data_IF_540388492847
#
_entry.id   IF_540388492847
#
_cell.length_a   1.000
_cell.length_b   1.000
_cell.length_c   1.000
_cell.angle_alpha   90.00
_cell.angle_beta   90.00
_cell.angle_gamma   90.00
#
_symmetry.space_group_name_H-M   'P 1'
#
loop_
_entity.id
_entity.type
_entity.pdbx_description
1 polymer ?
#
# COMPACT_ATOMS: atom_id res chain seq x y z
N UNK A 1 -36.37 9.57 -9.59
CA UNK A 1 -35.03 9.00 -10.29
C UNK A 1 -34.75 9.82 -11.34
N UNK A 2 -35.39 10.26 -11.83
CA UNK A 2 -35.37 11.09 -13.26
C UNK A 2 -34.87 12.39 -12.26
N UNK A 3 -35.32 12.72 -11.38
CA UNK A 3 -35.42 15.01 -10.78
C UNK A 3 -33.66 14.64 -9.95
N UNK A 4 -33.39 13.22 -9.56
CA UNK A 4 -32.00 13.38 -8.62
C UNK A 4 -30.68 13.28 -9.84
N UNK A 5 -30.99 12.81 -11.14
CA UNK A 5 -29.98 12.78 -11.88
C UNK A 5 -29.98 14.05 -13.05
N UNK A 6 -31.12 15.08 -13.12
CA UNK A 6 -31.20 16.40 -13.11
C UNK A 6 -30.45 17.53 -12.42
N UNK A 7 -31.17 16.97 -10.80
CA UNK A 7 -30.04 17.88 -9.85
C UNK A 7 -28.51 18.16 -9.91
N UNK A 8 -28.41 16.46 -10.28
CA UNK A 8 -26.78 16.22 -10.14
C UNK A 8 -26.13 17.15 -11.34
N UNK A 9 -26.68 16.97 -12.13
CA UNK A 9 -26.55 17.77 -13.66
C UNK A 9 -26.57 19.15 -13.57
N UNK A 10 -27.09 19.45 -13.01
CA UNK A 10 -27.66 21.25 -12.65
C UNK A 10 -27.27 22.08 -11.44
N UNK A 11 -27.01 21.42 -10.63
CA UNK A 11 -26.26 21.92 -9.40
C UNK A 11 -25.12 22.78 -9.64
N UNK A 12 -24.82 24.44 -8.62
CA UNK A 12 -24.00 24.51 -8.63
C UNK A 12 -23.14 24.28 -7.85
N UNK A 13 -21.76 24.77 -7.66
CA UNK A 13 -21.09 24.10 -6.49
C UNK A 13 -21.17 24.42 -4.82
N UNK A 14 -22.05 25.48 -4.67
CA UNK A 14 -22.43 26.07 -3.08
C UNK A 14 -23.49 25.21 -3.07
N UNK A 15 -24.39 24.92 -3.97
CA UNK A 15 -25.59 23.82 -3.53
C UNK A 15 -24.72 22.57 -3.65
N UNK A 16 -24.24 21.94 -3.98
CA UNK A 16 -23.71 20.35 -3.43
C UNK A 16 -23.05 20.23 -2.39
N UNK A 17 -22.48 21.97 -1.59
CA UNK A 17 -21.33 21.49 -0.67
C UNK A 17 -22.40 22.22 0.59
N UNK A 18 -24.19 22.10 0.10
CA UNK A 18 -24.93 22.20 1.32
C UNK A 18 -24.99 20.75 1.95
N UNK A 19 -25.00 19.77 0.84
CA UNK A 19 -25.12 18.59 1.64
C UNK A 19 -24.18 17.83 2.45
N UNK A 20 -24.85 17.60 3.89
CA UNK A 20 -23.78 17.35 5.12
C UNK A 20 -23.56 16.00 4.32
N UNK A 21 -22.32 15.85 4.43
CA UNK A 21 -20.56 15.32 3.92
C UNK A 21 -20.08 15.57 2.74
N UNK A 22 -20.94 16.36 2.13
CA UNK A 22 -19.75 16.55 0.55
C UNK A 22 -18.97 18.32 0.95
N UNK A 23 -17.37 18.08 0.66
CA UNK A 23 -16.63 18.99 0.50
C UNK A 23 -16.87 19.21 -0.64
N UNK A 24 -16.22 20.02 -0.80
CA UNK A 24 -15.94 21.44 -1.70
C UNK A 24 -14.80 20.42 -2.85
N UNK A 25 -14.19 19.90 -2.36
CA UNK A 25 -13.18 18.90 -3.54
C UNK A 25 -14.10 17.89 -4.07
N UNK A 26 -14.79 17.06 -3.21
CA UNK A 26 -15.73 16.16 -3.77
C UNK A 26 -16.52 16.97 -4.81
N UNK A 27 -17.28 18.37 -4.01
CA UNK A 27 -18.52 18.75 -5.07
C UNK A 27 -17.76 19.32 -6.78
N UNK A 28 -16.67 19.66 -6.55
CA UNK A 28 -15.94 19.65 -7.59
C UNK A 28 -15.05 18.40 -8.82
N UNK A 29 -15.30 17.38 -7.80
CA UNK A 29 -15.25 16.53 -8.76
C UNK A 29 -16.81 15.86 -9.30
N UNK A 30 -17.52 16.10 -8.35
CA UNK A 30 -18.66 15.92 -9.63
C UNK A 30 -19.19 16.81 -10.51
N UNK A 31 -19.01 17.95 -9.75
CA UNK A 31 -19.13 18.73 -11.61
C UNK A 31 -18.00 18.27 -12.89
N UNK A 32 -17.03 18.01 -12.57
CA UNK A 32 -15.88 17.61 -13.69
C UNK A 32 -16.69 16.64 -14.45
N UNK A 33 -17.20 15.32 -13.73
CA UNK A 33 -17.60 13.46 -14.18
C UNK A 33 -19.05 14.16 -14.79
N UNK A 34 -19.77 15.42 -15.10
CA UNK A 34 -20.66 15.64 -15.46
C UNK A 34 -20.31 15.06 -17.16
N UNK A 35 -21.47 14.65 -17.42
CA UNK A 35 -23.13 14.59 -17.48
C UNK A 35 -23.08 13.05 -16.83
N UNK A 36 -24.09 12.64 -16.09
CA UNK A 36 -24.48 11.21 -15.39
C UNK A 36 -25.84 10.89 -15.83
N UNK A 37 -25.99 9.63 -16.52
CA UNK A 37 -27.01 9.05 -17.37
C UNK A 37 -27.58 8.08 -16.41
N UNK A 38 -26.97 7.46 -15.72
CA UNK A 38 -27.23 6.78 -14.03
C UNK A 38 -26.92 7.20 -12.79
N UNK A 39 -27.71 6.69 -11.94
CA UNK A 39 -27.21 6.47 -10.23
C UNK A 39 -26.22 6.19 -9.78
N UNK A 40 -25.70 4.73 -11.08
CA UNK A 40 -24.45 3.88 -10.91
C UNK A 40 -23.31 4.47 -11.52
N UNK A 41 -23.14 5.86 -12.75
CA UNK A 41 -22.16 6.44 -13.22
C UNK A 41 -21.33 7.67 -11.59
N UNK A 42 -22.43 7.88 -10.85
CA UNK A 42 -22.06 8.78 -9.55
C UNK A 42 -21.38 7.77 -8.70
N UNK A 43 -21.00 6.48 -8.69
CA UNK A 43 -20.09 5.83 -7.75
C UNK A 43 -18.89 5.44 -8.48
N UNK A 44 -18.70 6.21 -9.75
CA UNK A 44 -17.73 6.16 -10.02
C UNK A 44 -16.56 7.35 -9.88
N UNK A 45 -17.09 8.13 -9.12
CA UNK A 45 -16.93 9.37 -9.15
C UNK A 45 -15.69 9.10 -7.56
N UNK A 46 -14.42 9.78 -7.70
CA UNK A 46 -13.74 9.44 -6.54
C UNK A 46 -14.40 10.18 -5.29
N UNK A 47 -14.32 8.78 -4.71
CA UNK A 47 -14.74 10.11 -3.34
C UNK A 47 -16.49 9.33 -3.05
N UNK A 48 -16.94 9.12 -3.73
CA UNK A 48 -18.52 9.02 -3.30
C UNK A 48 -19.01 7.58 -3.35
N UNK A 49 -19.52 7.26 -2.09
CA UNK A 49 -20.28 6.22 -1.20
C UNK A 49 -21.50 6.53 -1.82
N UNK A 50 -22.03 4.93 -1.61
CA UNK A 50 -23.43 4.74 -1.21
C UNK A 50 -24.21 5.38 -0.91
N UNK A 51 -23.80 5.72 0.98
CA UNK A 51 -24.55 6.29 2.07
C UNK A 51 -24.63 8.02 1.88
N UNK A 52 -23.42 8.58 0.93
CA UNK A 52 -23.49 9.92 0.64
C UNK A 52 -24.72 10.19 -0.37
N UNK A 53 -25.00 9.28 -1.48
CA UNK A 53 -25.82 9.21 -2.58
C UNK A 53 -27.07 9.04 -2.27
N UNK A 54 -27.75 8.39 -1.26
CA UNK A 54 -28.59 8.16 -0.83
C UNK A 54 -28.71 9.66 0.63
N UNK A 55 -28.05 10.21 1.05
CA UNK A 55 -28.64 11.68 1.68
C UNK A 55 -28.46 12.56 0.39
N UNK A 56 -27.66 12.61 -0.65
CA UNK A 56 -27.62 13.34 -1.88
C UNK A 56 -29.42 13.43 -2.42
N UNK A 57 -29.97 11.74 -2.61
CA UNK A 57 -31.32 11.87 -3.24
C UNK A 57 -32.29 12.40 -2.39
N UNK A 58 -32.17 11.99 -0.94
CA UNK A 58 -33.05 12.85 0.00
C UNK A 58 -33.09 14.38 0.04
N UNK A 59 -31.98 15.06 -0.06
CA UNK A 59 -31.83 16.89 -0.07
C UNK A 59 -32.12 17.01 -1.69
N UNK A 60 -31.73 15.99 -3.10
CA UNK A 60 -32.63 16.88 -3.88
C UNK A 60 -34.35 16.27 -4.16
N UNK A 61 -34.77 15.43 -3.67
CA UNK A 61 -36.11 15.15 -3.00
C UNK A 61 -36.85 16.38 -2.38
N UNK A 62 -35.84 17.06 -1.10
CA UNK A 62 -36.11 17.97 -0.53
C UNK A 62 -36.26 19.48 -1.15
N UNK A 63 -35.10 19.40 -2.23
CA UNK A 63 -34.76 20.27 -2.97
C UNK A 63 -35.98 20.86 -4.28
N UNK A 64 -36.58 19.56 -4.79
CA UNK A 64 -37.36 19.99 -5.82
C UNK A 64 -38.92 20.36 -5.44
N UNK A 65 -39.17 19.87 -3.98
CA UNK A 65 -39.93 20.48 -2.76
C UNK A 65 -40.23 21.90 -3.25
N UNK A 66 -39.01 22.33 -2.33
CA UNK A 66 -39.30 23.81 -2.24
C UNK A 66 -39.38 25.01 -3.31
N UNK A 67 -39.69 24.36 -4.45
CA UNK A 67 -40.22 25.28 -5.98
C UNK A 67 -41.79 25.50 -5.76
N UNK A 68 -42.33 24.31 -4.63
CA UNK A 68 -44.07 25.02 -4.81
C UNK A 68 -44.46 25.56 -3.93
N UNK A 69 -43.73 26.00 -2.60
CA UNK A 69 -44.37 26.37 -1.63
C UNK A 69 -43.76 27.76 -1.38
N UNK A 70 -43.61 28.38 -2.22
CA UNK A 70 -43.30 30.19 -1.73
C UNK A 70 -44.46 31.19 -2.16
N UNK A 71 -45.85 30.85 -1.84
CA UNK A 71 -46.29 32.10 -1.33
C UNK A 71 -47.15 32.36 -0.09
N UNK A 72 -46.75 32.86 1.09
CA UNK A 72 -46.85 34.05 1.41
C UNK A 72 -46.50 34.71 2.71
N UNK A 73 -45.15 35.90 2.26
CA UNK A 73 -44.87 36.74 3.18
C UNK A 73 -45.37 38.19 3.31
N UNK A 74 -45.90 38.57 3.97
CA UNK A 74 -45.85 39.84 4.44
C UNK A 74 -45.18 40.54 5.61
N UNK A 75 -44.68 41.82 5.02
CA UNK A 75 -43.38 41.94 5.96
C UNK A 75 -43.88 43.17 6.89
N UNK A 76 -43.60 43.59 7.63
CA UNK A 76 -43.33 45.31 7.97
C UNK A 76 -44.10 46.13 9.12
N UNK A 77 -43.44 46.76 10.02
CA UNK A 77 -43.98 47.67 10.45
C UNK A 77 -44.30 48.08 11.72
N UNK A 78 -44.31 48.71 12.75
CA UNK A 78 -42.96 49.76 13.11
C UNK A 78 -43.73 49.88 14.74
N UNK A 79 -42.50 50.91 15.21
CA UNK A 79 -42.45 51.28 16.83
C UNK A 79 -43.25 52.29 17.36
N UNK A 80 -43.52 52.40 18.82
CA UNK A 80 -43.73 53.39 20.19
C UNK A 80 -44.26 54.63 19.92
N UNK A 81 -44.39 55.33 20.81
CA UNK A 81 -45.35 55.15 22.07
C UNK A 81 -45.97 56.31 22.48
N UNK A 82 -46.83 56.32 23.85
CA UNK A 82 -47.34 57.33 24.76
C UNK A 82 -48.08 58.50 24.48
N UNK A 83 -49.03 59.03 25.44
CA UNK A 83 -48.79 59.70 26.90
C UNK A 83 -50.35 60.18 26.94
N UNK A 84 -50.29 60.78 28.15
CA UNK A 84 -51.15 61.53 29.14
C UNK A 84 -52.12 61.57 29.50
N UNK A 85 -52.69 61.21 31.01
CA UNK A 85 -53.13 62.44 31.65
C UNK A 85 -54.07 61.21 32.26
N UNK A 86 -54.36 61.73 33.68
CA UNK A 86 -54.43 63.29 34.34
C UNK A 86 -54.78 63.48 35.93
N UNK A 87 -54.31 64.05 37.20
CA UNK A 87 -54.46 63.94 38.30
C UNK A 87 -55.74 64.99 38.22
N UNK A 88 -56.83 64.94 39.17
CA UNK A 88 -56.27 65.10 40.89
C UNK A 88 -57.15 64.38 41.75
N UNK A 89 -56.61 64.88 43.05
CA UNK A 89 -57.01 64.64 44.14
C UNK A 89 -58.54 65.72 44.24
N UNK A 90 -59.82 65.32 45.11
CA UNK A 90 -60.22 66.31 45.77
C UNK A 90 -60.65 65.58 47.34
N UNK A 91 -60.08 66.76 48.10
CA UNK A 91 -60.36 66.55 49.71
C UNK A 91 -62.03 67.10 50.12
N UNK A 92 -62.92 66.50 50.86
CA UNK A 92 -63.14 67.14 52.06
C UNK A 92 -63.73 65.99 52.85
N UNK A 93 -63.72 65.62 54.22
CA UNK A 93 -64.52 65.70 55.05
C UNK A 93 -65.19 66.87 55.72
N UNK A 94 -66.03 67.18 56.68
CA UNK A 94 -66.47 66.35 57.97
C UNK A 94 -67.53 66.42 58.39
N UNK A 95 -67.33 65.85 59.93
CA UNK A 95 -68.22 65.57 61.10
C UNK A 95 -70.08 64.50 60.78
N UNK A 96 -70.06 64.09 62.10
CA UNK A 96 -69.56 64.74 63.50
C UNK A 96 -71.04 63.42 64.04
N UNK A 97 -70.91 62.12 65.02
CA UNK A 97 -71.89 61.50 65.62
C UNK A 97 -71.46 60.33 65.95
N UNK A 98 -70.75 60.78 67.39
CA UNK A 98 -70.68 59.67 68.30
C UNK A 98 -71.58 58.94 68.88
N UNK A 99 -71.56 57.41 68.79
CA UNK A 99 -72.60 56.87 69.18
C UNK A 99 -71.18 55.93 70.39
N UNK A 100 -71.62 55.84 71.43
CA UNK A 100 -70.89 55.55 72.82
C UNK A 100 -70.52 54.46 72.54
N UNK A 101 -70.38 53.18 72.05
CA UNK A 101 -69.89 51.97 72.18
C UNK A 101 -68.59 52.36 71.34
N UNK A 102 -68.11 52.85 70.68
CA UNK A 102 -66.94 53.46 69.37
C UNK A 102 -65.77 53.12 70.50
N UNK A 103 -65.41 53.06 71.40
CA UNK A 103 -64.33 53.53 72.33
C UNK A 103 -63.72 52.29 73.09
N UNK A 104 -64.89 51.30 72.56
CA UNK A 104 -64.70 50.07 73.42
C UNK A 104 -64.01 49.26 72.42
N UNK A 105 -64.23 49.42 70.98
CA UNK A 105 -63.85 48.87 70.02
C UNK A 105 -62.66 49.33 69.09
N UNK A 106 -62.40 50.17 69.53
CA UNK A 106 -61.41 50.85 68.86
C UNK A 106 -59.88 50.32 69.18
N UNK A 107 -59.94 49.19 70.59
CA UNK A 107 -58.97 48.36 70.83
C UNK A 107 -58.90 47.40 70.04
N UNK A 108 -59.88 46.79 69.95
CA UNK A 108 -60.20 45.69 69.36
C UNK A 108 -59.64 45.77 67.98
N UNK A 109 -60.31 46.95 66.87
CA UNK A 109 -59.98 47.64 65.64
C UNK A 109 -58.55 47.55 65.61
N UNK A 110 -57.56 48.25 66.60
CA UNK A 110 -55.85 47.89 66.18
C UNK A 110 -55.55 46.58 66.05
N UNK A 111 -55.86 45.88 67.00
CA UNK A 111 -55.61 44.29 67.78
C UNK A 111 -56.18 43.57 66.38
N UNK A 112 -57.33 43.79 65.78
CA UNK A 112 -57.36 42.81 64.19
C UNK A 112 -56.99 43.89 62.97
N UNK A 113 -56.17 44.85 63.28
CA UNK A 113 -55.35 45.43 62.13
C UNK A 113 -54.28 44.91 62.52
N UNK A 114 -53.24 44.80 63.41
CA UNK A 114 -52.22 44.40 63.72
C UNK A 114 -52.41 42.67 63.92
N UNK A 115 -53.40 41.77 63.87
CA UNK A 115 -53.43 40.50 63.49
C UNK A 115 -53.46 39.80 62.19
N UNK A 116 -53.75 41.13 61.49
CA UNK A 116 -54.07 41.02 59.62
C UNK A 116 -52.78 41.42 58.85
N UNK A 117 -51.85 42.71 59.60
CA UNK A 117 -50.47 42.64 59.24
C UNK A 117 -49.71 41.96 59.71
N UNK A 118 -49.98 40.95 60.73
CA UNK A 118 -49.38 39.54 61.35
C UNK A 118 -49.25 38.39 60.41
N UNK A 119 -50.80 38.49 59.97
CA UNK A 119 -51.22 37.33 59.01
C UNK A 119 -50.39 37.65 57.54
N UNK A 120 -50.67 38.93 56.96
CA UNK A 120 -50.05 39.20 55.93
C UNK A 120 -48.08 39.28 55.75
N UNK A 121 -47.54 38.69 56.86
CA UNK A 121 -46.48 38.88 57.00
C UNK A 121 -46.26 37.72 57.17
N UNK A 122 -46.72 36.66 58.08
CA UNK A 122 -46.77 35.29 58.23
C UNK A 122 -47.10 34.74 56.58
N UNK A 123 -47.83 34.99 56.02
CA UNK A 123 -47.95 34.68 54.34
C UNK A 123 -46.70 35.19 53.85
N UNK A 124 -46.37 36.29 53.57
CA UNK A 124 -44.91 36.46 52.93
C UNK A 124 -44.07 35.64 53.09
N UNK A 125 -43.91 35.39 54.54
CA UNK A 125 -42.55 34.55 54.64
C UNK A 125 -43.24 33.49 54.48
N UNK A 126 -44.18 32.43 54.40
CA UNK A 126 -44.59 31.04 53.43
C UNK A 126 -44.35 31.21 52.40
N UNK A 127 -45.01 32.29 51.81
CA UNK A 127 -44.26 32.40 50.44
C UNK A 127 -43.19 32.70 49.68
N UNK A 128 -42.18 32.95 50.10
CA UNK A 128 -40.83 33.17 50.40
C UNK A 128 -40.52 31.89 50.63
N UNK A 129 -40.46 31.30 51.44
CA UNK A 129 -40.22 30.43 51.82
C UNK A 129 -40.45 29.28 50.97
N UNK A 130 -41.55 28.95 50.25
CA UNK A 130 -42.08 27.99 49.20
C UNK A 130 -41.50 28.42 48.06
N UNK A 131 -41.26 29.68 47.92
CA UNK A 131 -40.46 30.16 46.53
C UNK A 131 -38.84 29.62 46.62
N UNK A 132 -38.50 29.53 47.87
CA UNK A 132 -37.24 29.45 48.03
C UNK A 132 -37.06 27.55 47.63
N UNK A 133 -37.97 27.16 48.94
CA UNK A 133 -37.78 25.33 48.89
C UNK A 133 -38.65 25.29 47.10
N UNK A 134 -39.72 25.13 46.64
CA UNK A 134 -39.46 25.09 44.84
C UNK A 134 -38.89 25.71 43.98
N UNK A 135 -38.08 27.25 44.13
CA UNK A 135 -36.95 27.28 42.78
C UNK A 135 -35.68 26.95 42.77
N UNK A 136 -35.69 26.50 43.81
CA UNK A 136 -34.09 26.28 44.26
C UNK A 136 -34.23 24.48 43.55
N UNK A 137 -34.87 24.01 43.71
CA UNK A 137 -35.01 22.31 42.48
C UNK A 137 -35.01 22.78 41.58
N UNK A 138 -36.08 23.68 40.89
CA UNK A 138 -36.30 24.11 39.60
C UNK A 138 -35.24 24.27 38.69
N UNK A 139 -34.45 25.52 39.57
CA UNK A 139 -33.73 25.83 38.59
C UNK A 139 -31.85 25.06 38.57
N UNK A 140 -32.18 23.57 39.52
CA UNK A 140 -31.26 22.74 39.33
C UNK A 140 -31.51 21.91 38.32
N UNK A 141 -32.77 21.70 38.06
CA UNK A 141 -33.28 20.96 37.17
C UNK A 141 -33.01 21.25 35.17
N UNK A 142 -33.07 22.63 35.51
CA UNK A 142 -33.21 23.45 34.23
C UNK A 142 -32.07 24.26 33.33
N UNK A 143 -30.79 24.38 34.67
CA UNK A 143 -30.13 24.92 34.31
C UNK A 143 -29.01 24.16 34.27
N UNK A 144 -28.85 23.61 35.94
CA UNK A 144 -27.17 23.37 36.39
C UNK A 144 -27.20 21.68 35.88
N UNK A 145 -28.22 20.85 35.62
CA UNK A 145 -28.08 19.58 35.11
C UNK A 145 -27.61 19.05 33.95
N UNK A 146 -28.25 20.05 32.51
CA UNK A 146 -27.85 20.23 31.40
C UNK A 146 -26.18 20.22 31.21
N UNK A 147 -26.03 21.21 31.85
CA UNK A 147 -24.26 21.47 31.96
C UNK A 147 -23.17 20.78 32.47
N UNK A 148 -23.76 19.73 33.50
CA UNK A 148 -23.00 18.46 34.08
C UNK A 148 -23.06 17.75 33.10
N UNK A 149 -24.11 17.43 32.41
CA UNK A 149 -24.10 16.40 30.98
C UNK A 149 -23.28 16.99 29.90
N UNK A 150 -23.67 18.48 29.62
CA UNK A 150 -22.43 18.45 28.62
C UNK A 150 -20.98 18.92 29.20
N UNK A 151 -20.83 19.26 30.46
CA UNK A 151 -18.94 19.14 30.60
C UNK A 151 -18.71 17.38 30.59
N UNK A 152 -19.72 16.46 30.93
CA UNK A 152 -19.14 15.09 31.41
C UNK A 152 -18.99 14.49 29.35
N UNK A 153 -19.79 15.45 28.77
CA UNK A 153 -19.75 14.71 27.17
C UNK A 153 -18.55 15.62 26.22
N UNK A 154 -17.70 16.31 26.91
CA UNK A 154 -17.22 17.26 26.60
C UNK A 154 -15.52 16.32 26.98
N UNK A 155 -15.56 16.29 28.17
CA UNK A 155 -14.97 15.35 28.78
C UNK A 155 -14.78 13.80 28.09
N UNK A 156 -15.47 13.23 27.77
CA UNK A 156 -15.43 12.38 26.55
C UNK A 156 -15.00 12.02 25.10
N UNK A 157 -15.63 13.71 24.76
CA UNK A 157 -14.69 14.09 23.13
C UNK A 157 -13.32 13.89 23.56
N UNK A 158 -12.96 15.00 24.75
CA UNK A 158 -11.55 14.59 24.80
C UNK A 158 -10.57 13.52 25.11
N UNK A 159 -11.34 13.10 25.24
CA UNK A 159 -10.66 11.52 25.81
C UNK A 159 -11.01 10.81 24.68
N UNK A 160 -11.26 10.36 23.66
CA UNK A 160 -11.68 10.04 22.35
C UNK A 160 -10.90 10.67 21.28
N UNK A 161 -10.60 12.24 21.61
CA UNK A 161 -9.69 12.65 20.85
C UNK A 161 -8.45 12.26 21.14
N UNK A 162 -7.94 12.41 22.43
CA UNK A 162 -6.38 12.12 23.12
C UNK A 162 -6.26 10.27 22.68
N UNK A 163 -7.24 9.65 22.72
CA UNK A 163 -7.14 8.30 22.32
C UNK A 163 -6.97 7.95 20.59
N UNK A 164 -7.62 8.83 19.93
CA UNK A 164 -7.69 8.96 18.36
C UNK A 164 -6.15 9.52 17.98
N UNK A 165 -5.67 10.27 18.95
CA UNK A 165 -4.44 10.86 18.59
C UNK A 165 -3.61 10.14 18.87
N UNK A 166 -3.27 9.09 19.62
CA UNK A 166 -2.42 8.20 20.42
C UNK A 166 -2.60 6.75 19.37
N UNK A 167 -3.76 6.67 18.63
CA UNK A 167 -3.57 5.84 17.32
C UNK A 167 -2.92 6.57 16.30
N UNK A 168 -3.10 7.39 16.00
CA UNK A 168 -2.04 7.77 14.93
C UNK A 168 -0.93 8.36 15.00
N UNK A 169 -0.55 8.94 16.30
CA UNK A 169 1.18 8.38 16.47
C UNK A 169 1.40 7.29 17.29
N UNK A 170 0.45 6.14 16.89
CA UNK A 170 1.35 4.78 16.99
C UNK A 170 1.36 4.26 15.39
N UNK A 171 0.04 4.62 14.50
CA UNK A 171 0.01 4.58 13.12
C UNK A 171 1.23 4.30 12.26
N UNK A 172 1.56 5.78 12.53
CA UNK A 172 2.86 7.04 11.61
C UNK A 172 3.76 6.30 12.06
N UNK A 173 4.58 5.92 13.15
CA UNK A 173 5.76 4.84 12.88
C UNK A 173 6.01 3.34 11.98
N UNK A 174 4.42 2.60 11.87
CA UNK A 174 4.60 1.71 11.36
C UNK A 174 4.15 1.70 10.01
N UNK A 175 3.34 2.94 9.49
CA UNK A 175 3.73 3.40 7.88
C UNK A 175 5.16 3.81 7.43
N UNK A 176 5.49 4.51 8.63
CA UNK A 176 7.34 4.96 7.91
C UNK A 176 8.41 3.60 7.83
N UNK A 177 7.89 2.45 8.77
CA UNK A 177 8.70 1.46 9.22
C UNK A 177 8.34 0.99 7.76
N UNK A 178 7.36 0.38 7.35
CA UNK A 178 6.11 -0.12 6.11
C UNK A 178 7.03 0.71 5.03
N UNK A 179 7.26 1.40 4.58
CA UNK A 179 7.81 2.76 3.56
C UNK A 179 9.49 1.95 3.42
N UNK A 180 9.88 2.11 4.33
CA UNK A 180 11.35 2.07 4.70
C UNK A 180 11.25 0.00 4.08
N UNK A 181 10.68 -0.61 4.64
CA UNK A 181 10.78 -2.23 4.42
C UNK A 181 10.52 -2.41 2.76
N UNK A 182 9.58 -1.64 1.98
CA UNK A 182 9.17 -1.29 0.73
C UNK A 182 10.22 -1.18 0.08
N UNK A 183 10.88 0.20 0.80
CA UNK A 183 12.31 0.36 -0.08
C UNK A 183 13.18 -0.52 -0.41
N UNK A 184 13.37 -1.17 1.13
CA UNK A 184 14.38 -2.11 1.23
C UNK A 184 14.49 -3.53 0.10
N UNK A 185 13.04 -3.58 0.34
CA UNK A 185 12.97 -4.67 -0.93
C UNK A 185 12.67 -4.84 -2.45
N UNK A 186 12.42 -3.42 -2.74
CA UNK A 186 12.77 -2.66 -3.67
C UNK A 186 13.82 -2.95 -4.45
N UNK A 187 14.96 -2.34 -3.31
CA UNK A 187 16.26 -2.64 -3.35
C UNK A 187 17.00 -4.08 -3.62
N UNK A 188 16.45 -5.29 -3.20
CA UNK A 188 16.47 -6.26 -2.64
C UNK A 188 15.92 -7.35 -4.49
N UNK A 189 15.25 -6.94 -4.53
CA UNK A 189 14.62 -7.20 -6.14
C UNK A 189 15.77 -6.67 -6.89
N UNK A 190 15.76 -5.33 -7.19
CA UNK A 190 16.29 -5.46 -8.06
C UNK A 190 17.89 -5.78 -8.35
N UNK A 191 18.54 -6.06 -7.32
CA UNK A 191 19.44 -6.63 -6.85
C UNK A 191 19.32 -8.41 -7.48
N UNK A 192 18.32 -8.74 -7.28
CA UNK A 192 17.85 -10.07 -7.48
C UNK A 192 17.73 -10.40 -9.22
N UNK A 193 17.44 -9.38 -9.48
CA UNK A 193 17.74 -8.73 -11.10
C UNK A 193 18.54 -8.80 -12.08
N UNK A 194 19.55 -8.15 -11.44
CA UNK A 194 20.61 -7.47 -12.00
C UNK A 194 21.26 -9.21 -11.83
N UNK A 195 21.46 -10.27 -10.66
CA UNK A 195 21.93 -11.14 -10.65
C UNK A 195 21.17 -12.31 -11.24
N UNK A 196 20.37 -12.39 -11.76
CA UNK A 196 19.66 -12.96 -12.41
C UNK A 196 19.72 -13.09 -13.88
N UNK A 197 19.92 -11.73 -14.51
CA UNK A 197 20.50 -11.73 -15.74
C UNK A 197 22.40 -11.83 -16.09
N UNK A 198 22.88 -11.46 -14.86
CA UNK A 198 24.57 -12.08 -15.12
C UNK A 198 24.22 -13.48 -15.24
N UNK A 199 23.46 -13.89 -14.46
CA UNK A 199 23.74 -15.97 -14.47
C UNK A 199 23.09 -16.40 -16.09
N UNK A 200 22.14 -15.42 -16.12
CA UNK A 200 21.62 -16.15 -17.49
C UNK A 200 22.87 -15.67 -18.62
N UNK A 201 23.43 -15.06 -18.68
CA UNK A 201 24.23 -14.33 -19.68
C UNK A 201 25.32 -15.17 -19.62
N UNK A 202 26.01 -15.26 -18.33
CA UNK A 202 27.25 -16.38 -18.48
C UNK A 202 26.42 -18.03 -18.45
N UNK A 203 25.49 -18.22 -18.19
CA UNK A 203 24.89 -19.41 -18.58
C UNK A 203 25.16 -19.48 -20.13
N UNK A 204 24.61 -18.86 -20.96
CA UNK A 204 24.17 -18.33 -22.26
C UNK A 204 25.68 -18.76 -22.96
N UNK A 205 26.53 -17.83 -22.30
CA UNK A 205 28.05 -17.27 -22.45
C UNK A 205 28.75 -18.93 -22.59
N UNK A 206 28.47 -19.45 -21.25
CA UNK A 206 28.94 -20.67 -21.30
C UNK A 206 28.62 -22.04 -22.04
N UNK A 207 27.26 -22.12 -22.52
CA UNK A 207 26.79 -22.75 -23.19
C UNK A 207 27.16 -22.98 -24.61
N UNK A 208 26.82 -21.51 -25.51
CA UNK A 208 27.17 -21.13 -26.27
C UNK A 208 29.09 -22.00 -26.50
N UNK A 209 30.17 -21.44 -25.56
CA UNK A 209 31.05 -21.86 -25.85
C UNK A 209 31.29 -23.40 -25.87
N UNK A 210 30.74 -24.20 -24.74
CA UNK A 210 30.84 -25.53 -24.84
C UNK A 210 30.85 -26.47 -26.06
N UNK A 211 29.31 -26.06 -26.77
CA UNK A 211 28.80 -26.33 -27.88
C UNK A 211 29.06 -25.93 -28.61
N UNK A 212 30.17 -24.67 -28.94
CA UNK A 212 31.56 -24.51 -29.94
C UNK A 212 32.40 -25.49 -29.97
N UNK A 213 32.92 -25.91 -28.89
CA UNK A 213 34.19 -26.77 -28.50
C UNK A 213 33.78 -27.52 -28.78
N UNK A 214 32.68 -28.48 -28.06
CA UNK A 214 32.18 -29.87 -28.94
C UNK A 214 31.75 -29.75 -30.10
N UNK A 215 31.35 -28.63 -31.47
CA UNK A 215 31.49 -29.19 -32.36
C UNK A 215 32.63 -29.09 -33.05
N UNK A 216 33.67 -28.46 -32.67
CA UNK A 216 35.08 -28.48 -33.23
C UNK A 216 36.12 -29.69 -32.87
N UNK A 217 35.48 -30.36 -31.94
CA UNK A 217 36.20 -31.58 -31.71
C UNK A 217 35.74 -32.75 -32.24
N UNK A 218 33.92 -32.71 -32.38
CA UNK A 218 33.97 -33.57 -33.15
C UNK A 218 33.91 -33.57 -34.75
N UNK A 219 34.02 -32.34 -35.04
CA UNK A 219 34.65 -32.20 -36.70
C UNK A 219 35.75 -32.47 -36.71
N UNK A 220 36.75 -32.55 -35.72
CA UNK A 220 38.09 -33.12 -35.78
C UNK A 220 38.25 -34.20 -35.61
N UNK A 221 37.35 -34.63 -35.01
CA UNK A 221 37.66 -36.30 -34.79
C UNK A 221 37.23 -36.64 -36.21
N UNK A 222 35.66 -36.23 -36.67
CA UNK A 222 35.54 -37.26 -38.42
C UNK A 222 36.51 -36.67 -39.17
N UNK A 223 37.23 -35.42 -39.06
CA UNK A 223 38.29 -35.48 -40.33
C UNK A 223 39.13 -36.17 -40.10
N UNK A 224 39.53 -37.21 -38.96
CA UNK A 224 40.89 -37.80 -38.13
C UNK A 224 39.80 -39.36 -38.85
N UNK A 225 39.20 -39.58 -38.68
CA UNK A 225 38.61 -40.58 -39.11
C UNK A 225 38.15 -41.07 -40.89
N UNK A 226 37.73 -40.14 -41.42
CA UNK A 226 37.85 -39.96 -42.83
C UNK A 226 38.77 -40.17 -43.56
N UNK A 227 40.09 -39.10 -42.78
CA UNK A 227 41.19 -39.61 -43.34
C UNK A 227 41.95 -40.95 -43.27
N UNK A 228 41.92 -41.02 -42.37
CA UNK A 228 42.31 -42.77 -41.98
C UNK A 228 41.66 -43.52 -42.72
N UNK A 229 40.48 -43.86 -43.10
CA UNK A 229 39.81 -44.72 -44.32
C UNK A 229 40.19 -43.82 -45.73
N UNK A 230 40.23 -42.74 -45.84
CA UNK A 230 41.19 -42.47 -47.12
C UNK A 230 42.54 -42.81 -47.65
N UNK A 231 43.28 -42.94 -45.89
CA UNK A 231 44.19 -44.00 -46.26
C UNK A 231 44.60 -45.13 -46.81
N UNK A 232 43.65 -45.96 -46.08
CA UNK A 232 43.42 -47.10 -45.71
C UNK A 232 43.31 -47.37 -47.78
N UNK A 233 42.36 -46.36 -48.07
CA UNK A 233 41.61 -46.82 -49.73
C UNK A 233 42.91 -46.74 -50.46
N UNK A 234 43.96 -45.99 -50.45
CA UNK A 234 45.13 -45.84 -50.84
C UNK A 234 45.90 -46.64 -50.91
N UNK A 235 46.12 -47.44 -49.78
CA UNK A 235 46.89 -48.72 -49.59
C UNK A 235 46.20 -49.91 -50.18
N UNK A 236 44.69 -49.97 -50.50
CA UNK A 236 44.23 -50.84 -51.20
C UNK A 236 43.99 -50.34 -52.89
N UNK A 237 44.71 -49.19 -52.98
CA UNK A 237 44.43 -49.27 -54.84
C UNK A 237 43.02 -47.81 -55.38
N UNK A 238 42.01 -48.11 -54.21
CA UNK A 238 40.87 -47.46 -54.40
C UNK A 238 40.87 -46.00 -54.60
N UNK A 239 41.45 -45.28 -55.71
CA UNK A 239 42.08 -44.12 -55.73
C UNK A 239 40.54 -43.10 -55.63
N UNK A 240 39.54 -43.44 -56.31
CA UNK A 240 38.46 -42.58 -56.10
C UNK A 240 37.24 -42.65 -54.92
N UNK A 241 37.20 -43.48 -54.12
CA UNK A 241 36.85 -43.61 -52.82
C UNK A 241 38.04 -42.63 -51.84
N UNK A 242 39.29 -42.81 -52.15
CA UNK A 242 39.98 -42.14 -51.17
C UNK A 242 40.55 -40.22 -51.57
N UNK A 243 40.16 -40.32 -52.87
CA UNK A 243 39.90 -38.88 -53.26
C UNK A 243 38.75 -38.04 -52.42
N UNK A 244 37.57 -39.16 -53.10
CA UNK A 244 36.10 -38.60 -51.76
C UNK A 244 36.25 -38.46 -50.64
N UNK A 245 36.75 -39.12 -49.61
CA UNK A 245 37.37 -39.30 -48.35
C UNK A 245 38.09 -38.23 -47.89
N UNK A 246 39.22 -37.78 -48.79
CA UNK A 246 40.31 -36.60 -48.70
C UNK A 246 39.36 -35.18 -48.35
N UNK A 247 38.93 -35.01 -50.04
CA UNK A 247 37.90 -34.12 -50.15
C UNK A 247 36.65 -33.70 -48.87
N UNK A 248 36.28 -34.76 -48.50
CA UNK A 248 35.32 -34.36 -47.71
C UNK A 248 35.84 -34.03 -45.78
N UNK A 249 37.08 -34.74 -45.95
CA UNK A 249 38.17 -34.08 -44.33
C UNK A 249 38.73 -33.49 -44.84
N UNK A 250 39.05 -32.62 -45.85
CA UNK A 250 38.93 -31.35 -46.28
C UNK A 250 38.61 -29.96 -46.31
N UNK A 251 37.03 -30.60 -46.30
CA UNK A 251 35.86 -29.78 -46.40
C UNK A 251 35.58 -29.32 -45.11
N UNK A 252 35.60 -30.84 -43.77
CA UNK A 252 34.83 -30.33 -42.35
C UNK A 252 36.40 -29.57 -41.66
N UNK A 253 37.18 -29.72 -42.19
CA UNK A 253 39.31 -29.46 -41.50
C UNK A 253 38.76 -27.09 -42.34
N UNK A 254 38.52 -27.78 -43.50
CA UNK A 254 38.03 -25.48 -43.63
C UNK A 254 37.24 -25.09 -43.49
N UNK A 255 35.90 -25.86 -43.00
CA UNK A 255 34.69 -25.33 -41.88
C UNK A 255 35.49 -24.98 -40.34
N UNK A 256 36.45 -25.95 -39.99
CA UNK A 256 37.06 -25.18 -38.47
C UNK A 256 37.90 -24.23 -38.87
N UNK A 257 38.49 -24.12 -40.08
CA UNK A 257 39.42 -23.31 -40.19
C UNK A 257 38.90 -21.83 -40.16
N UNK A 258 37.83 -21.71 -40.81
CA UNK A 258 37.07 -20.41 -40.99
C UNK A 258 36.94 -19.62 -39.45
N UNK A 259 36.19 -20.52 -38.37
CA UNK A 259 35.94 -20.65 -36.93
C UNK A 259 37.18 -20.51 -36.22
N UNK A 260 38.13 -20.95 -36.58
CA UNK A 260 39.30 -20.84 -35.25
C UNK A 260 40.34 -19.64 -35.90
N UNK A 261 41.02 -19.90 -37.20
CA UNK A 261 41.72 -19.32 -37.49
C UNK A 261 42.92 -20.17 -37.63
N UNK A 262 43.21 -20.94 -37.21
CA UNK A 262 44.80 -21.77 -36.56
C UNK A 262 45.82 -22.40 -38.00
N UNK A 263 46.99 -21.60 -37.41
CA UNK A 263 48.44 -22.06 -38.72
C UNK A 263 48.05 -23.65 -39.00
N UNK A 264 47.91 -23.91 -38.34
CA UNK A 264 48.65 -25.71 -37.99
C UNK A 264 47.36 -26.14 -38.93
N UNK A 265 46.14 -25.76 -38.83
CA UNK A 265 44.43 -25.91 -39.68
C UNK A 265 45.56 -25.74 -41.00
N UNK A 266 45.48 -24.58 -40.95
CA UNK A 266 45.79 -24.13 -42.28
C UNK A 266 47.14 -24.42 -43.08
N UNK A 267 47.98 -25.18 -42.62
CA UNK A 267 49.28 -26.36 -43.24
C UNK A 267 48.50 -27.69 -43.12
N UNK A 268 47.74 -28.00 -42.46
CA UNK A 268 47.01 -29.14 -42.68
C UNK A 268 46.37 -29.24 -44.05
N UNK A 269 45.45 -28.65 -44.43
CA UNK A 269 44.67 -28.26 -45.40
C UNK A 269 45.34 -28.21 -46.66
N UNK A 270 46.31 -27.73 -46.86
CA UNK A 270 47.36 -27.22 -48.15
C UNK A 270 48.23 -28.82 -48.37
N UNK A 271 48.45 -29.47 -47.31
CA UNK A 271 48.95 -30.70 -47.64
C UNK A 271 47.83 -31.53 -48.13
N UNK A 272 46.91 -31.77 -47.55
CA UNK A 272 45.56 -31.94 -48.14
C UNK A 272 45.32 -31.78 -49.71
N UNK A 273 45.42 -30.92 -49.95
CA UNK A 273 45.08 -29.73 -51.48
C UNK A 273 46.11 -30.84 -52.42
N UNK A 274 47.17 -30.59 -51.83
CA UNK A 274 48.84 -30.70 -52.42
C UNK A 274 48.02 -32.62 -52.63
N UNK A 275 47.50 -33.44 -51.78
CA UNK A 275 46.87 -35.15 -52.60
C UNK A 275 46.23 -35.15 -52.90
N UNK A 276 45.24 -34.45 -52.92
CA UNK A 276 44.03 -33.92 -53.90
C UNK A 276 44.78 -33.56 -55.65
N UNK A 277 45.44 -32.86 -55.28
CA UNK A 277 46.24 -32.79 -57.09
C UNK A 277 46.72 -33.73 -57.43
N UNK A 278 47.65 -34.48 -56.66
CA UNK A 278 48.26 -36.01 -57.03
C UNK A 278 47.51 -36.79 -57.18
N UNK A 279 45.73 -37.02 -56.75
CA UNK A 279 45.50 -38.27 -57.17
C UNK A 279 44.20 -38.01 -58.56
N UNK A 280 44.17 -39.59 -59.34
CA UNK A 280 44.70 -40.41 -59.12
C UNK A 280 46.23 -40.99 -59.76
N UNK A 281 46.68 -39.60 -60.02
CA UNK A 281 47.89 -39.67 -61.21
C UNK A 281 49.35 -40.37 -60.59
N UNK A 282 49.76 -39.74 -59.22
CA UNK A 282 51.00 -39.78 -58.48
C UNK A 282 49.98 -40.18 -57.29
N UNK A 283 49.99 -41.55 -56.58
CA UNK A 283 49.24 -42.14 -55.65
C UNK A 283 50.34 -42.56 -54.08
N UNK A 284 51.52 -42.42 -54.63
CA UNK A 284 52.50 -42.77 -53.80
C UNK A 284 53.11 -41.50 -53.00
N UNK A 285 52.91 -40.29 -54.09
CA UNK A 285 53.43 -38.80 -53.48
C UNK A 285 52.31 -38.49 -52.66
N UNK A 286 50.51 -38.77 -53.13
CA UNK A 286 49.79 -38.16 -52.17
C UNK A 286 49.39 -39.13 -51.55
N UNK A 287 49.90 -40.16 -50.84
CA UNK A 287 49.90 -40.92 -49.50
C UNK A 287 50.94 -40.03 -48.67
N UNK A 288 52.21 -39.79 -49.22
CA UNK A 288 53.14 -39.02 -48.48
C UNK A 288 52.70 -38.03 -47.80
N UNK A 289 51.61 -36.71 -48.87
CA UNK A 289 51.24 -35.62 -48.46
C UNK A 289 50.03 -35.74 -47.27
N UNK A 290 49.64 -37.09 -47.48
CA UNK A 290 48.29 -37.12 -46.40
C UNK A 290 49.00 -37.59 -44.92
N UNK A 291 49.91 -38.31 -44.77
CA UNK A 291 50.79 -38.78 -43.64
C UNK A 291 51.08 -37.67 -42.96
N UNK A 292 51.68 -36.42 -43.53
CA UNK A 292 52.23 -35.13 -43.55
C UNK A 292 51.10 -34.62 -42.60
N UNK A 293 49.88 -34.67 -43.72
CA UNK A 293 48.49 -33.77 -42.94
C UNK A 293 48.07 -33.96 -41.48
N UNK A 294 47.95 -35.72 -41.82
CA UNK A 294 47.66 -36.20 -40.69
C UNK A 294 48.30 -36.42 -39.04
N UNK A 295 49.96 -36.44 -39.54
CA UNK A 295 50.32 -35.79 -38.32
C UNK A 295 50.35 -34.23 -37.57
N UNK A 296 50.21 -33.79 -38.79
CA UNK A 296 50.04 -32.18 -38.33
C UNK A 296 48.49 -31.95 -37.36
N UNK A 297 47.66 -32.86 -38.01
CA UNK A 297 46.03 -32.75 -36.94
C UNK A 297 46.52 -33.54 -35.63
N UNK A 298 46.98 -34.85 -35.79
CA UNK A 298 47.33 -35.93 -34.48
C UNK A 298 48.10 -34.92 -33.08
N UNK A 299 49.42 -34.10 -33.76
CA UNK A 299 50.29 -33.29 -33.00
C UNK A 299 49.98 -31.90 -32.39
N UNK A 300 48.39 -31.53 -33.52
CA UNK A 300 47.74 -30.31 -33.08
C UNK A 300 47.08 -30.48 -31.97
N UNK A 301 46.86 -32.01 -31.57
CA UNK A 301 45.96 -32.39 -30.45
C UNK A 301 46.28 -33.23 -29.23
N UNK A 302 47.79 -33.04 -29.63
CA UNK A 302 48.29 -33.42 -28.18
C UNK A 302 47.90 -32.64 -27.06
N UNK A 303 47.67 -33.67 -25.99
CA UNK A 303 47.16 -32.34 -24.58
C UNK A 303 48.39 -31.45 -24.89
N UNK A 304 48.76 -30.50 -24.36
CA UNK A 304 49.87 -30.00 -23.69
C UNK A 304 49.61 -30.19 -22.65
N UNK A 305 50.19 -31.47 -21.89
CA UNK A 305 50.27 -31.56 -20.40
C UNK A 305 51.33 -30.28 -19.56
N UNK A 306 50.94 -29.93 -19.02
CA UNK A 306 51.16 -28.61 -18.49
C UNK A 306 52.86 -28.98 -17.69
N UNK A 307 53.57 -29.16 -18.24
CA UNK A 307 55.14 -29.44 -17.49
C UNK A 307 55.29 -28.07 -16.91
N UNK A 308 54.09 -27.94 -15.69
CA UNK A 308 54.78 -26.89 -14.64
C UNK A 308 54.71 -28.23 -13.45
N UNK A 309 56.15 -28.31 -13.32
CA UNK A 309 56.54 -28.96 -12.55
C UNK A 309 56.17 -27.59 -10.67
N UNK A 310 55.33 -27.51 -10.50
CA UNK A 310 55.52 -26.63 -9.07
C UNK A 310 56.77 -27.59 -8.36
N UNK A 311 57.95 -26.49 -8.22
CA UNK A 311 58.92 -26.85 -7.24
C UNK A 311 57.84 -26.44 -6.31
N UNK A 312 57.77 -27.45 -5.02
CA UNK A 312 57.04 -26.95 -3.80
C UNK A 312 58.00 -26.01 -3.23
N UNK A 313 57.42 -24.67 -3.16
CA UNK A 313 57.93 -23.94 -2.36
C UNK A 313 57.33 -23.96 -0.81
N UNK A 314 58.09 -24.06 0.40
CA UNK A 314 57.27 -24.36 1.33
C UNK A 314 56.42 -23.70 2.09
N UNK A 315 55.40 -24.30 2.16
CA UNK A 315 54.33 -23.37 2.88
C UNK A 315 54.50 -23.15 4.35
N UNK A 316 54.84 -21.95 5.07
CA UNK A 316 54.77 -21.80 6.53
C UNK A 316 53.60 -22.05 6.87
N UNK A 317 53.84 -23.66 7.37
CA UNK A 317 52.45 -23.69 8.01
C UNK A 317 52.18 -22.75 8.94
N UNK A 318 50.95 -21.81 9.08
CA UNK A 318 50.33 -21.26 10.69
C UNK A 318 49.67 -22.57 11.09
N UNK A 319 50.66 -23.21 12.39
CA UNK A 319 49.71 -24.23 12.77
C UNK A 319 49.12 -23.28 14.07
N UNK A 320 47.68 -23.43 13.10
CA UNK A 320 46.71 -23.30 14.28
C UNK A 320 46.48 -24.33 15.55
N UNK A 321 47.43 -23.96 16.56
CA UNK A 321 46.47 -24.94 17.59
C UNK A 321 45.40 -25.06 18.07
N UNK A 322 44.79 -25.96 18.00
CA UNK A 322 43.08 -25.61 18.34
C UNK A 322 43.23 -25.54 19.94
N UNK A 323 42.60 -24.12 20.23
CA UNK A 323 42.03 -24.09 21.34
C UNK A 323 40.83 -24.49 22.05
N UNK A 324 40.64 -25.05 23.11
CA UNK A 324 39.99 -25.91 23.62
C UNK A 324 38.22 -25.45 23.37
N UNK A 325 37.72 -25.59 23.10
CA UNK A 325 36.09 -25.29 23.07
C UNK A 325 35.56 -25.57 24.52
N UNK A 326 35.50 -24.75 25.01
CA UNK A 326 35.19 -25.16 26.52
C UNK A 326 33.48 -25.14 25.65
N UNK A 327 32.91 -26.56 26.30
CA UNK A 327 31.58 -26.93 26.02
C UNK A 327 30.33 -26.07 26.90
N UNK A 328 29.66 -25.52 26.56
CA UNK A 328 28.75 -24.49 27.45
C UNK A 328 27.77 -25.76 27.69
N UNK A 329 27.73 -26.30 28.73
CA UNK A 329 26.64 -26.99 29.20
C UNK A 329 24.94 -26.40 29.17
N UNK A 330 24.02 -26.35 28.05
CA UNK A 330 22.92 -25.90 28.41
C UNK A 330 22.18 -26.79 29.44
N UNK A 331 22.07 -26.39 30.67
CA UNK A 331 20.47 -26.59 31.43
C UNK A 331 19.28 -26.88 31.18
N UNK A 332 19.01 -27.89 30.47
CA UNK A 332 17.44 -27.88 30.33
C UNK A 332 16.78 -26.97 30.93
N UNK A 333 15.78 -25.92 30.56
CA UNK A 333 14.65 -25.68 31.21
C UNK A 333 13.60 -26.52 31.15
N UNK A 334 12.64 -26.73 32.58
CA UNK A 334 11.93 -27.50 32.45
C UNK A 334 10.20 -27.08 31.73
N UNK A 335 9.99 -27.94 31.28
CA UNK A 335 8.61 -27.79 30.54
C UNK A 335 7.59 -27.77 31.11
N UNK A 336 7.11 -26.75 31.22
CA UNK A 336 5.37 -26.63 31.83
C UNK A 336 4.26 -27.66 31.50
N UNK A 337 3.36 -27.89 33.02
CA UNK A 337 3.05 -28.86 32.87
C UNK A 337 1.92 -27.96 31.93
N UNK A 338 1.33 -29.57 31.55
CA UNK A 338 -0.30 -29.54 30.07
C UNK A 338 -1.49 -29.14 31.25
N UNK A 339 -2.49 -28.34 30.85
CA UNK A 339 -3.79 -28.02 31.43
C UNK A 339 -4.55 -28.84 31.50
N UNK A 340 -4.97 -28.92 33.24
CA UNK A 340 -6.23 -30.07 33.26
C UNK A 340 -7.26 -30.34 32.40
N UNK A 341 -7.18 -31.20 31.37
CA UNK A 341 -8.51 -31.54 31.11
C UNK A 341 -9.50 -31.77 32.19
N UNK A 342 -10.61 -31.07 32.02
CA UNK A 342 -12.12 -31.34 32.92
C UNK A 342 -12.56 -32.87 32.85
N UNK A 343 -12.65 -33.45 33.42
CA UNK A 343 -13.48 -34.95 33.54
C UNK A 343 -15.12 -34.49 33.73
N UNK A 344 -15.39 -34.82 32.19
CA UNK A 344 -16.89 -35.04 32.58
C UNK A 344 -16.90 -35.97 32.96
N UNK A 345 -17.72 -35.98 34.25
CA UNK A 345 -18.07 -37.72 35.30
C UNK A 345 -19.51 -37.97 34.54
N UNK A 346 -20.18 -39.34 34.80
CA UNK A 346 -20.90 -39.75 34.18
C UNK A 346 -22.93 -39.62 35.04
#
# INVERSE_FOLDING_TARGET
MSDFLNFLNTADLDTLTQVPGINRPLAANLIAARPFESVDDCLKVKGMGRTLLGKLEIFAEAQGNLSENRAMIPVEGEATPALIGRNPSAQESPKEGDSFLSRLGRAFLVFLRALVRLILLAILLVSVGALIYYGLPYIQRTFIAPVEQNTAQIENMEAEIAFLQAQLDEMKPRVALLETSVEAHTLSIQKLEEVQITLETQMRESDDAILFELKHEVMLTRALDTLARGRLYLAQSNFGLAKADVQLARDLLAEVLAETNDDLLAQAIARLDTALGNLPDFPVIAAADLEIAWQILVAGNAPVSPTATPTPTPFDIFTITPTPFEAATFTPTPFPPPPLEATATP
#
